data_IF_675400288180
#
_entry.id   IF_675400288180
#
_cell.length_a   1.000
_cell.length_b   1.000
_cell.length_c   1.000
_cell.angle_alpha   90.00
_cell.angle_beta   90.00
_cell.angle_gamma   90.00
#
_symmetry.space_group_name_H-M   'P 1'
#
loop_
_entity.id
_entity.type
_entity.pdbx_description
1 polymer ?
#
# COMPACT_ATOMS: atom_id res chain seq x y z
N UNK A 1 17.97 -13.30 15.82
CA UNK A 1 18.23 -12.97 14.28
C UNK A 1 16.80 -11.44 14.40
N UNK A 2 17.29 -10.23 13.57
CA UNK A 2 16.60 -9.03 13.94
C UNK A 2 15.28 -9.21 13.94
N UNK A 3 14.19 -8.57 14.69
CA UNK A 3 12.85 -8.44 14.61
C UNK A 3 12.79 -7.04 13.18
N UNK A 4 13.11 -6.88 12.91
CA UNK A 4 12.76 -5.71 11.65
C UNK A 4 11.34 -6.59 10.94
N UNK A 5 9.98 -6.37 11.21
CA UNK A 5 9.43 -6.74 10.16
C UNK A 5 9.61 -5.68 8.67
N UNK A 6 10.59 -6.02 8.27
CA UNK A 6 10.72 -5.58 7.10
C UNK A 6 9.12 -5.89 6.10
N UNK A 7 8.43 -4.72 6.38
CA UNK A 7 7.54 -5.42 5.50
C UNK A 7 6.74 -5.84 4.27
N UNK A 8 6.76 -7.09 4.40
CA UNK A 8 6.83 -7.43 2.97
C UNK A 8 6.05 -6.90 1.61
N UNK A 9 5.19 -6.01 2.38
CA UNK A 9 4.29 -4.82 0.89
C UNK A 9 4.82 -4.14 0.70
N UNK A 10 5.79 -3.41 1.73
CA UNK A 10 6.70 -2.30 1.47
C UNK A 10 7.77 -2.73 0.23
N UNK A 11 8.51 -3.82 0.50
CA UNK A 11 9.33 -4.58 -0.29
C UNK A 11 8.82 -4.78 -1.43
N UNK A 12 7.42 -5.90 -1.46
CA UNK A 12 6.90 -5.76 -2.69
C UNK A 12 6.52 -4.57 -3.71
N UNK A 13 6.22 -3.79 -3.06
CA UNK A 13 5.73 -2.12 -3.66
C UNK A 13 6.75 -1.71 -4.07
N UNK A 14 8.11 -1.64 -3.53
CA UNK A 14 9.57 -1.04 -3.97
C UNK A 14 10.30 -1.53 -5.54
N UNK A 15 9.39 -2.64 -5.33
CA UNK A 15 10.40 -3.69 -6.62
C UNK A 15 9.49 -3.34 -7.85
N UNK A 16 8.50 -3.21 -7.89
CA UNK A 16 7.37 -2.58 -8.81
C UNK A 16 7.97 -1.64 -9.70
N UNK A 17 8.12 -2.05 -10.78
CA UNK A 17 8.34 -1.05 -12.04
C UNK A 17 7.26 0.61 -12.25
N UNK A 18 7.67 1.56 -12.82
CA UNK A 18 6.65 2.94 -12.71
C UNK A 18 5.46 2.00 -13.60
N UNK A 19 5.96 1.24 -14.68
CA UNK A 19 4.33 0.57 -15.71
C UNK A 19 3.65 0.10 -14.63
N UNK A 20 4.21 -0.96 -13.89
CA UNK A 20 3.15 -1.83 -13.39
C UNK A 20 2.55 -1.22 -11.98
N UNK A 21 3.35 -0.18 -11.45
CA UNK A 21 2.61 0.83 -10.47
C UNK A 21 1.18 1.55 -11.26
N UNK A 22 1.72 2.21 -12.62
CA UNK A 22 0.56 2.64 -13.05
C UNK A 22 -0.73 1.56 -13.62
N UNK A 23 -0.32 0.70 -13.64
CA UNK A 23 -0.86 -0.48 -14.27
C UNK A 23 -2.13 -0.96 -13.18
N UNK A 24 -1.27 -1.38 -11.50
CA UNK A 24 -2.10 -1.54 -10.98
C UNK A 24 -3.10 -0.14 -10.18
N UNK A 25 -2.70 1.13 -10.67
CA UNK A 25 -3.67 2.38 -9.94
C UNK A 25 -4.62 2.17 -11.05
N UNK A 26 -4.85 2.26 -12.45
CA UNK A 26 -5.96 1.62 -13.32
C UNK A 26 -6.68 0.82 -13.18
N UNK A 27 -5.88 -0.33 -12.94
CA UNK A 27 -6.69 -1.67 -12.58
C UNK A 27 -7.83 -1.30 -10.87
N UNK A 28 -6.93 -0.66 -10.13
CA UNK A 28 -7.88 -0.50 -9.03
C UNK A 28 -8.85 0.83 -9.27
N UNK A 29 -9.00 1.93 -9.70
CA UNK A 29 -9.76 2.79 -10.38
C UNK A 29 -10.68 2.50 -11.38
N UNK A 30 -10.88 1.38 -11.99
CA UNK A 30 -11.62 0.99 -12.50
C UNK A 30 -12.76 0.04 -11.77
N UNK A 31 -12.75 0.15 -10.28
CA UNK A 31 -13.93 -0.90 -9.87
C UNK A 31 -14.68 0.15 -9.17
N UNK A 32 -14.53 1.13 -9.26
CA UNK A 32 -15.61 2.41 -9.10
C UNK A 32 -15.24 2.88 -7.71
N UNK A 33 -14.08 2.70 -7.21
CA UNK A 33 -13.74 3.27 -5.64
C UNK A 33 -12.59 4.31 -5.99
N UNK A 34 -12.34 4.91 -6.72
CA UNK A 34 -11.64 6.05 -6.84
C UNK A 34 -10.57 6.62 -5.04
N UNK A 35 -11.92 6.32 -4.36
CA UNK A 35 -11.63 7.04 -2.85
C UNK A 35 -10.56 5.71 -2.58
N UNK A 36 -10.60 4.89 -2.96
CA UNK A 36 -10.39 4.05 -1.70
C UNK A 36 -9.38 4.00 -0.79
N UNK A 37 -9.14 3.55 0.11
CA UNK A 37 -8.30 3.59 1.13
C UNK A 37 -7.15 3.20 1.16
N UNK A 38 -7.05 2.15 0.70
CA UNK A 38 -5.58 0.99 -0.22
C UNK A 38 -4.79 1.78 -0.79
N UNK A 39 -5.68 2.42 -2.23
CA UNK A 39 -4.81 3.19 -3.06
C UNK A 39 -4.19 4.32 -2.86
N UNK A 40 -4.88 5.34 -1.50
CA UNK A 40 -3.93 5.94 -0.37
C UNK A 40 -2.89 5.55 0.21
N UNK A 41 -3.06 4.45 0.78
CA UNK A 41 -2.58 3.26 1.36
C UNK A 41 -0.90 2.83 0.66
N UNK A 42 -1.25 2.64 -0.50
CA UNK A 42 -0.41 2.04 -1.90
C UNK A 42 0.63 3.78 -2.28
N UNK A 43 0.35 4.88 -2.33
CA UNK A 43 1.08 5.74 -2.70
C UNK A 43 1.51 6.38 -1.66
N UNK A 44 0.98 5.97 -0.24
CA UNK A 44 1.94 6.15 1.37
C UNK A 44 3.48 5.66 0.96
N UNK A 45 2.63 4.59 0.80
CA UNK A 45 4.17 3.13 0.72
C UNK A 45 5.08 3.35 -0.39
N UNK A 46 4.42 3.73 -1.49
CA UNK A 46 5.17 3.96 -2.67
C UNK A 46 6.20 5.21 -2.50
N UNK A 47 5.37 5.98 -2.24
CA UNK A 47 6.28 7.39 -1.77
C UNK A 47 7.28 7.66 -0.55
N UNK A 48 7.34 6.15 0.40
CA UNK A 48 8.40 6.63 1.85
C UNK A 48 9.59 5.88 1.49
N UNK A 49 10.40 6.49 1.91
CA UNK A 49 11.90 6.66 1.81
C UNK A 49 12.43 5.27 2.24
N UNK A 50 11.74 4.92 3.32
CA UNK A 50 12.05 4.22 4.68
C UNK A 50 10.52 3.90 5.58
N UNK A 51 10.39 2.45 5.76
CA UNK A 51 9.73 1.85 6.41
C UNK A 51 9.09 2.35 7.86
N UNK A 52 7.91 3.12 7.97
CA UNK A 52 7.80 3.55 9.05
C UNK A 52 6.37 3.68 9.08
N UNK A 53 5.85 2.85 10.09
CA UNK A 53 4.09 2.45 9.80
C UNK A 53 3.59 3.73 10.47
N UNK A 54 4.42 3.82 11.59
CA UNK A 54 3.40 5.66 11.92
C UNK A 54 2.95 6.66 11.07
N UNK A 55 4.42 6.52 10.50
CA UNK A 55 4.49 8.00 9.60
C UNK A 55 3.81 7.68 8.59
N UNK A 56 3.38 6.03 8.24
CA UNK A 56 2.45 5.83 6.73
C UNK A 56 0.88 6.25 6.82
N UNK A 57 0.45 5.70 8.28
CA UNK A 57 -0.96 5.57 9.21
C UNK A 57 -1.05 7.30 8.82
N UNK A 58 -0.46 8.03 9.32
CA UNK A 58 -0.60 9.65 9.56
C UNK A 58 -0.79 10.01 8.16
N UNK A 59 0.18 9.59 7.17
CA UNK A 59 0.07 10.19 5.77
C UNK A 59 -1.45 9.90 5.00
N UNK A 60 -2.18 8.60 5.65
CA UNK A 60 -3.41 8.40 5.19
C UNK A 60 -4.32 8.76 6.20
N UNK A 61 -5.03 10.09 5.82
CA UNK A 61 -5.96 9.91 6.66
C UNK A 61 -7.13 9.50 7.04
N UNK A 62 -7.90 9.00 8.21
CA UNK A 62 -8.85 8.61 8.15
C UNK A 62 -8.77 6.67 8.52
N UNK A 63 -7.54 6.50 8.38
CA UNK A 63 -7.23 4.93 8.73
C UNK A 63 -6.47 5.20 10.38
N UNK A 64 -7.74 3.98 10.71
CA UNK A 64 -7.11 3.78 12.28
C UNK A 64 -6.35 2.83 11.92
N UNK A 65 -5.01 2.83 13.52
CA UNK A 65 -3.94 1.77 13.70
C UNK A 65 -4.76 -0.18 13.42
N UNK A 66 -5.70 -0.37 13.44
CA UNK A 66 -6.47 -1.72 13.85
C UNK A 66 -7.31 -1.86 12.79
N UNK A 67 -7.08 -0.54 11.77
CA UNK A 67 -7.79 -1.11 10.23
C UNK A 67 -6.59 -1.50 9.18
N UNK A 68 -5.32 -1.38 9.72
CA UNK A 68 -4.10 -1.22 8.61
C UNK A 68 -3.76 -2.17 8.31
N UNK A 69 -3.73 -3.63 9.02
CA UNK A 69 -3.75 -4.90 9.08
C UNK A 69 -4.26 -5.31 7.92
N UNK A 70 -5.62 -5.14 7.80
CA UNK A 70 -7.01 -5.41 6.74
C UNK A 70 -7.10 -4.96 5.31
N UNK A 71 -6.09 -3.50 5.57
CA UNK A 71 -5.80 -2.22 4.69
C UNK A 71 -4.67 -2.67 3.74
N UNK A 72 -3.35 -3.29 4.44
CA UNK A 72 -2.32 -4.19 4.28
C UNK A 72 -2.72 -5.66 3.34
N UNK A 73 -3.44 -6.49 4.18
CA UNK A 73 -3.62 -7.72 3.46
C UNK A 73 -4.62 -7.48 2.12
N UNK A 74 -5.64 -6.70 2.35
CA UNK A 74 -6.13 -6.44 0.74
C UNK A 74 -5.69 -5.74 -0.53
N UNK A 75 -4.54 -4.40 -0.26
CA UNK A 75 -3.90 -3.88 -0.74
C UNK A 75 -2.59 -4.95 -1.30
N UNK A 76 -2.06 -5.76 -0.58
CA UNK A 76 -1.09 -7.28 -1.00
C UNK A 76 -2.16 -8.14 -1.91
N UNK A 77 -3.48 -8.70 -1.99
CA UNK A 77 -3.64 -9.24 -2.38
C UNK A 77 -4.45 -8.33 -3.78
N UNK A 78 -4.44 -7.47 -4.06
CA UNK A 78 -5.29 -6.92 -5.06
C UNK A 78 -3.57 -6.68 -6.07
N UNK A 79 -2.96 -6.06 -5.79
CA UNK A 79 -0.94 -6.01 -6.27
C UNK A 79 -1.20 -7.47 -7.00
N UNK A 80 -1.33 -8.45 -6.32
CA UNK A 80 -1.03 -9.93 -7.07
C UNK A 80 -1.45 -10.32 -8.12
N UNK A 81 -3.43 -9.56 -8.08
CA UNK A 81 -4.66 -9.62 -9.07
C UNK A 81 -4.22 -8.64 -10.18
N UNK A 82 -3.53 -7.82 -10.21
CA UNK A 82 -3.86 -6.91 -10.75
C UNK A 82 -2.45 -6.98 -12.22
#
# INVERSE_FOLDING_TARGET
MANQPNDHLYQLIKSLTKAEKRGFKIYATRSGNEGAKFIKLFDAIDKATSYDENAIINKVKGIHKRQLSNLKAHLYKQILTS
#
